data_IF_033644840961
#
_entry.id   IF_033644840961
#
_cell.length_a   1.000
_cell.length_b   1.000
_cell.length_c   1.000
_cell.angle_alpha   90.00
_cell.angle_beta   90.00
_cell.angle_gamma   90.00
#
_symmetry.space_group_name_H-M   'P 1'
#
loop_
_entity.id
_entity.type
_entity.pdbx_description
1 polymer ?
#
# COMPACT_ATOMS: atom_id res chain seq x y z
N UNK A 1 -8.70 19.98 45.31
CA UNK A 1 -8.29 18.86 45.07
C UNK A 1 -8.91 17.80 45.36
N UNK A 2 -10.30 17.59 46.66
CA UNK A 2 -10.44 16.05 46.59
C UNK A 2 -11.77 16.33 45.11
N UNK A 3 -12.43 17.18 44.42
CA UNK A 3 -13.34 17.34 43.74
C UNK A 3 -12.65 16.17 42.29
N UNK A 4 -11.74 17.22 42.05
CA UNK A 4 -10.80 16.69 41.09
C UNK A 4 -9.97 15.39 41.18
N UNK A 5 -10.05 14.71 42.35
CA UNK A 5 -9.02 13.86 42.52
C UNK A 5 -10.48 12.74 42.42
N UNK A 6 -11.53 12.66 42.47
CA UNK A 6 -12.82 11.83 42.56
C UNK A 6 -13.49 11.85 41.07
N UNK A 7 -13.28 12.93 39.74
CA UNK A 7 -13.38 12.44 38.80
C UNK A 7 -12.20 12.22 37.87
N UNK A 8 -11.27 12.52 38.13
CA UNK A 8 -9.99 11.50 37.94
C UNK A 8 -10.02 9.81 37.73
N UNK A 9 -10.30 9.46 39.27
CA UNK A 9 -10.48 8.02 39.59
C UNK A 9 -11.67 7.77 38.91
N UNK A 10 -13.41 8.15 38.44
CA UNK A 10 -13.86 7.76 38.01
C UNK A 10 -13.33 7.79 36.34
N UNK A 11 -12.92 8.67 35.93
CA UNK A 11 -12.70 8.31 34.10
C UNK A 11 -11.63 7.31 34.12
N UNK A 12 -10.80 7.32 35.16
CA UNK A 12 -9.58 5.82 34.58
C UNK A 12 -11.06 4.85 35.34
N UNK A 13 -11.34 4.90 35.95
CA UNK A 13 -12.42 3.51 36.24
C UNK A 13 -13.13 3.15 34.52
N UNK A 14 -13.76 3.66 34.10
CA UNK A 14 -14.11 4.00 33.00
C UNK A 14 -13.32 3.11 32.03
N UNK A 15 -11.76 3.89 31.61
CA UNK A 15 -11.25 3.32 31.16
C UNK A 15 -10.81 2.11 31.29
N UNK A 16 -10.52 1.85 32.31
CA UNK A 16 -10.10 0.27 33.04
C UNK A 16 -11.43 -0.95 32.44
N UNK A 17 -12.47 -0.14 32.69
CA UNK A 17 -13.64 -1.00 32.26
C UNK A 17 -13.64 -1.10 30.66
N UNK A 18 -13.60 -0.07 30.00
CA UNK A 18 -13.59 -0.46 28.27
C UNK A 18 -12.48 -1.82 27.96
N UNK A 19 -10.87 -1.42 28.47
CA UNK A 19 -9.91 -2.53 28.26
C UNK A 19 -10.76 -3.46 28.47
N UNK A 20 -11.19 -4.01 29.84
CA UNK A 20 -11.76 -5.19 30.19
C UNK A 20 -12.65 -6.09 29.18
N UNK A 21 -13.63 -5.36 28.80
CA UNK A 21 -14.85 -5.16 27.77
C UNK A 21 -13.87 -6.04 26.66
N UNK A 22 -12.74 -5.31 26.19
CA UNK A 22 -12.01 -5.32 24.89
C UNK A 22 -11.09 -6.67 24.62
N UNK A 23 -11.10 -7.17 26.10
CA UNK A 23 -10.28 -8.45 26.11
C UNK A 23 -11.66 -9.24 25.99
N UNK A 24 -12.30 -9.26 26.78
CA UNK A 24 -13.69 -10.76 26.95
C UNK A 24 -13.69 -10.43 25.61
N UNK A 25 -13.75 -9.56 24.70
CA UNK A 25 -14.41 -9.71 23.44
C UNK A 25 -12.81 -10.22 22.27
N UNK A 26 -11.87 -9.99 22.38
CA UNK A 26 -10.33 -10.61 22.12
C UNK A 26 -10.55 -12.33 22.27
N UNK A 27 -11.06 -12.35 23.73
CA UNK A 27 -10.82 -14.12 24.24
C UNK A 27 -12.73 -14.50 23.99
N UNK A 28 -13.36 -13.95 22.92
CA UNK A 28 -14.88 -14.64 22.73
C UNK A 28 -14.75 -14.73 21.39
N UNK A 29 -14.72 -13.26 20.58
CA UNK A 29 -14.85 -13.16 19.45
C UNK A 29 -13.73 -13.24 18.22
N UNK A 30 -12.15 -13.59 19.00
CA UNK A 30 -11.39 -12.89 18.71
C UNK A 30 -10.80 -11.63 17.78
N UNK A 31 -11.63 -10.85 18.23
CA UNK A 31 -11.44 -9.40 17.61
C UNK A 31 -11.57 -8.45 18.49
N UNK A 32 -11.15 -7.03 18.61
CA UNK A 32 -11.35 -5.90 19.59
C UNK A 32 -12.62 -5.35 18.58
N UNK A 33 -13.24 -4.72 20.37
CA UNK A 33 -14.16 -4.11 20.22
C UNK A 33 -14.91 -2.84 19.28
N UNK A 34 -13.45 -2.54 19.68
CA UNK A 34 -13.45 -0.67 18.98
C UNK A 34 -12.11 -1.38 17.68
N UNK A 35 -13.03 -1.77 16.32
CA UNK A 35 -11.61 -1.96 15.54
C UNK A 35 -12.15 -2.11 14.45
N UNK A 36 -11.43 -1.60 13.47
CA UNK A 36 -11.47 -1.06 12.32
C UNK A 36 -10.49 -2.37 11.18
N UNK A 37 -11.62 -3.60 10.28
CA UNK A 37 -11.66 -4.87 10.00
C UNK A 37 -10.97 -4.35 8.50
N UNK A 38 -9.94 -5.08 7.58
CA UNK A 38 -9.06 -5.30 6.53
C UNK A 38 -9.01 -6.76 6.29
N UNK A 39 -9.60 -7.22 5.13
CA UNK A 39 -9.29 -8.91 4.47
C UNK A 39 -8.28 -8.93 3.37
N UNK A 40 -7.85 -10.04 4.42
CA UNK A 40 -6.38 -10.74 3.50
C UNK A 40 -6.52 -12.26 3.66
N UNK A 41 -7.33 -12.23 1.97
CA UNK A 41 -7.37 -13.84 1.34
C UNK A 41 -8.53 -14.01 2.37
N UNK A 42 -8.11 -15.43 2.51
CA UNK A 42 -8.90 -16.25 4.05
C UNK A 42 -9.02 -15.49 5.16
N UNK A 43 -8.33 -14.58 5.85
CA UNK A 43 -7.90 -13.77 7.10
C UNK A 43 -8.53 -12.59 7.20
N UNK A 44 -9.48 -12.31 8.18
CA UNK A 44 -9.58 -11.31 8.40
C UNK A 44 -8.35 -10.39 9.47
N UNK A 45 -8.04 -9.26 9.55
CA UNK A 45 -7.75 -8.41 10.54
C UNK A 45 -8.21 -7.13 10.79
N UNK A 46 -8.17 -7.26 12.14
CA UNK A 46 -8.32 -5.73 13.02
C UNK A 46 -7.85 -5.08 14.03
N UNK A 47 -7.67 -3.74 13.36
CA UNK A 47 -6.89 -2.45 13.99
C UNK A 47 -7.51 -2.16 15.19
N UNK A 48 -7.68 -2.22 16.33
CA UNK A 48 -7.96 -1.74 17.32
C UNK A 48 -7.80 -0.65 18.55
N UNK A 49 -8.20 -0.33 19.21
CA UNK A 49 -7.60 0.99 19.84
C UNK A 49 -6.68 0.21 20.89
N UNK A 50 -6.37 -0.16 21.73
CA UNK A 50 -5.54 -1.21 22.64
C UNK A 50 -4.46 -2.35 21.90
N UNK A 51 -5.50 -3.15 21.52
CA UNK A 51 -4.80 -4.69 20.65
C UNK A 51 -4.82 -4.39 18.83
N UNK A 52 -3.99 -5.01 18.41
CA UNK A 52 -4.37 -5.27 17.01
C UNK A 52 -4.54 -6.93 16.80
N UNK A 53 -5.30 -7.37 15.63
CA UNK A 53 -4.47 -8.93 15.61
C UNK A 53 -3.57 -8.41 13.90
N UNK A 54 -3.03 -9.70 13.67
CA UNK A 54 -1.89 -10.13 12.33
C UNK A 54 -1.77 -11.16 12.21
N UNK A 55 -2.03 -11.20 10.77
CA UNK A 55 -1.60 -12.80 10.35
C UNK A 55 -0.19 -13.24 10.57
N UNK A 56 0.04 -14.51 10.88
CA UNK A 56 1.62 -14.98 10.44
C UNK A 56 1.75 -16.38 9.97
N UNK A 57 2.68 -16.70 9.00
CA UNK A 57 2.71 -17.66 7.94
C UNK A 57 2.67 -19.07 8.49
N UNK A 58 3.46 -19.13 9.99
CA UNK A 58 3.75 -20.28 10.72
C UNK A 58 2.19 -20.64 11.76
N UNK A 59 1.15 -19.85 11.70
CA UNK A 59 0.10 -20.21 12.54
C UNK A 59 -1.14 -19.97 11.36
N UNK A 60 -2.31 -20.94 11.63
CA UNK A 60 -3.37 -20.97 11.23
C UNK A 60 -4.82 -19.84 11.18
N UNK A 61 -4.37 -19.46 12.01
CA UNK A 61 -5.13 -17.89 12.78
C UNK A 61 -4.72 -16.50 13.18
N UNK A 62 -5.17 -15.44 13.36
CA UNK A 62 -4.61 -14.52 13.03
C UNK A 62 -4.06 -13.85 14.84
N UNK A 63 -3.27 -13.48 15.01
CA UNK A 63 -2.84 -13.69 16.36
C UNK A 63 -3.03 -11.95 16.77
N UNK A 64 -2.84 -12.19 18.45
CA UNK A 64 -3.65 -10.83 19.16
C UNK A 64 -2.22 -10.23 19.44
N UNK A 65 -2.22 -8.66 19.46
CA UNK A 65 -0.71 -8.17 20.10
C UNK A 65 -1.25 -6.84 20.34
N UNK A 66 -0.82 -6.33 21.66
CA UNK A 66 -0.30 -4.73 21.96
C UNK A 66 -0.49 -4.02 21.20
N UNK A 67 -1.30 -2.48 20.71
CA UNK A 67 -0.62 -1.82 20.19
C UNK A 67 0.89 -1.38 19.79
N UNK A 68 1.38 -1.35 19.30
CA UNK A 68 3.30 -1.03 19.24
C UNK A 68 3.85 -1.54 19.81
N UNK A 69 3.77 -2.94 19.81
CA UNK A 69 4.69 -4.15 20.75
C UNK A 69 5.27 -4.53 19.42
N UNK A 70 6.28 -5.47 19.30
CA UNK A 70 6.88 -6.27 18.21
C UNK A 70 6.42 -7.26 17.92
N UNK A 71 6.30 -7.84 17.28
CA UNK A 71 5.61 -9.04 16.35
C UNK A 71 6.61 -10.16 17.03
N UNK A 72 6.36 -11.29 17.39
CA UNK A 72 6.49 -12.68 17.63
C UNK A 72 6.86 -13.23 16.04
N UNK A 73 6.38 -13.00 15.10
CA UNK A 73 6.78 -14.02 13.68
C UNK A 73 7.01 -12.97 12.62
N UNK A 74 7.37 -13.45 11.57
CA UNK A 74 7.55 -12.60 10.21
C UNK A 74 5.88 -12.12 10.40
N UNK A 75 5.23 -11.24 10.09
CA UNK A 75 4.48 -10.84 9.88
C UNK A 75 3.83 -10.46 8.35
N UNK A 76 3.02 -10.84 7.56
CA UNK A 76 2.53 -10.70 6.83
C UNK A 76 1.76 -9.02 6.78
N UNK A 77 3.30 -8.19 6.50
CA UNK A 77 2.72 -6.60 6.86
C UNK A 77 1.39 -6.22 6.03
N UNK A 78 0.48 -5.40 6.53
CA UNK A 78 0.01 -4.22 6.21
C UNK A 78 1.39 -3.23 6.32
N UNK A 79 1.44 -2.92 5.30
CA UNK A 79 2.28 -1.19 5.60
C UNK A 79 1.16 -0.09 6.02
N UNK A 80 1.32 -0.20 6.78
CA UNK A 80 0.76 1.26 7.95
C UNK A 80 1.79 2.12 6.95
N UNK A 81 0.71 2.35 6.38
CA UNK A 81 1.10 4.42 5.51
C UNK A 81 1.94 4.54 5.09
N UNK A 82 3.34 3.63 4.52
CA UNK A 82 4.63 4.11 3.99
C UNK A 82 3.93 3.25 2.25
N UNK A 83 3.89 4.04 1.38
CA UNK A 83 3.56 3.69 -0.24
C UNK A 83 4.85 3.89 -0.43
N UNK A 84 6.19 3.15 0.12
CA UNK A 84 7.04 2.66 0.15
C UNK A 84 6.68 2.14 -1.39
N UNK A 85 6.02 2.09 -2.54
CA UNK A 85 6.31 1.64 -3.33
C UNK A 85 7.20 2.37 -4.11
N UNK A 86 8.68 2.47 -4.47
CA UNK A 86 9.65 3.63 -4.75
C UNK A 86 9.04 4.06 -5.89
N UNK A 87 9.02 5.43 -6.16
CA UNK A 87 8.28 6.01 -6.82
C UNK A 87 9.33 6.10 -8.32
N UNK A 88 9.58 5.53 -9.43
CA UNK A 88 10.24 5.74 -10.43
C UNK A 88 9.76 6.39 -11.48
N UNK A 89 10.74 7.37 -11.83
CA UNK A 89 10.21 8.24 -13.07
C UNK A 89 11.41 8.13 -13.70
N UNK A 90 10.68 7.93 -15.20
CA UNK A 90 12.20 7.88 -16.34
C UNK A 90 11.19 8.54 -17.71
N UNK A 91 12.19 9.47 -18.72
CA UNK A 91 11.63 9.75 -20.04
C UNK A 91 11.68 8.92 -20.76
N UNK A 92 11.00 8.46 -21.70
CA UNK A 92 10.73 7.90 -22.75
C UNK A 92 10.38 8.05 -23.88
N UNK A 93 10.67 8.28 -25.26
CA UNK A 93 10.23 8.71 -26.71
C UNK A 93 9.13 7.63 -27.03
N UNK A 94 8.04 8.07 -27.25
CA UNK A 94 6.65 7.01 -27.98
C UNK A 94 7.46 6.93 -29.67
N UNK A 95 7.39 5.50 -29.62
CA UNK A 95 7.61 4.93 -31.03
C UNK A 95 6.57 4.10 -31.57
N UNK A 96 5.51 3.60 -31.21
CA UNK A 96 4.36 3.36 -31.84
C UNK A 96 3.24 3.49 -31.21
N UNK A 97 2.04 3.96 -31.65
CA UNK A 97 0.66 4.23 -30.93
C UNK A 97 -0.30 3.21 -31.32
N UNK A 98 -1.66 3.04 -30.59
CA UNK A 98 -2.07 1.71 -30.68
C UNK A 98 -3.70 2.48 -29.97
N UNK A 99 -4.72 1.89 -30.73
CA UNK A 99 -5.53 1.94 -29.68
C UNK A 99 -5.63 1.37 -28.69
N UNK A 100 -5.90 2.66 -26.93
CA UNK A 100 -5.72 2.19 -26.01
C UNK A 100 -4.55 1.95 -25.40
N UNK A 101 -2.86 2.01 -26.34
CA UNK A 101 -1.89 2.01 -25.98
C UNK A 101 -0.67 2.73 -26.48
N UNK A 102 0.36 2.46 -25.95
CA UNK A 102 1.67 3.19 -26.84
C UNK A 102 2.64 2.27 -26.41
N UNK A 103 3.89 2.07 -27.31
CA UNK A 103 5.02 1.55 -26.81
C UNK A 103 5.87 2.87 -27.21
N UNK A 104 6.91 3.01 -26.12
CA UNK A 104 7.82 3.67 -25.32
C UNK A 104 9.19 3.01 -25.30
N UNK A 105 10.36 3.99 -25.98
CA UNK A 105 12.04 3.51 -25.58
C UNK A 105 12.02 4.59 -25.10
N UNK A 106 12.75 4.28 -23.62
CA UNK A 106 13.56 4.86 -22.62
C UNK A 106 14.35 5.60 -22.90
N UNK A 107 14.49 6.93 -22.28
CA UNK A 107 16.00 8.15 -23.53
C UNK A 107 17.02 7.30 -22.85
N UNK A 108 18.41 7.92 -23.36
CA UNK A 108 19.54 7.47 -22.72
C UNK A 108 19.81 7.60 -21.73
N UNK A 109 20.20 7.07 -21.03
CA UNK A 109 20.69 7.00 -19.41
C UNK A 109 19.74 6.70 -18.14
N UNK A 110 18.90 6.38 -19.05
CA UNK A 110 17.67 5.74 -17.69
C UNK A 110 18.13 4.34 -17.62
N UNK A 111 17.51 4.48 -16.04
CA UNK A 111 17.73 2.93 -15.84
C UNK A 111 17.02 1.93 -15.83
N UNK A 112 16.38 2.34 -16.79
CA UNK A 112 14.76 1.18 -17.10
C UNK A 112 15.25 0.43 -18.59
N UNK A 113 16.46 1.08 -19.10
CA UNK A 113 16.81 0.70 -20.49
C UNK A 113 17.72 -0.56 -19.65
N UNK A 114 18.21 -1.25 -18.51
CA UNK A 114 18.79 -2.09 -18.37
C UNK A 114 17.78 -3.36 -17.87
N UNK A 115 16.27 -2.98 -17.86
CA UNK A 115 15.57 -4.38 -18.11
C UNK A 115 14.82 -4.06 -19.56
N UNK A 116 14.59 -3.42 -20.19
CA UNK A 116 14.15 -3.32 -21.18
C UNK A 116 14.25 -1.82 -22.32
N UNK A 117 14.60 -2.35 -23.88
CA UNK A 117 14.09 -0.72 -24.80
C UNK A 117 12.54 -0.60 -25.30
N UNK A 118 11.65 -1.56 -24.71
CA UNK A 118 10.91 -1.12 -25.24
C UNK A 118 9.79 -1.10 -24.08
N UNK A 119 8.70 -0.28 -23.94
CA UNK A 119 7.90 -0.68 -23.09
C UNK A 119 6.42 -0.19 -23.14
N UNK A 120 5.51 -1.03 -22.65
CA UNK A 120 4.23 -1.11 -23.51
C UNK A 120 3.36 -0.15 -22.51
N UNK A 121 2.76 0.79 -22.64
CA UNK A 121 2.13 1.62 -21.65
C UNK A 121 0.76 2.16 -21.98
N UNK A 122 -0.08 1.26 -21.06
CA UNK A 122 -1.97 1.46 -21.20
C UNK A 122 -2.04 3.30 -20.97
N UNK A 123 -2.85 3.15 -22.36
CA UNK A 123 -3.76 4.66 -22.27
C UNK A 123 -4.39 5.11 -21.58
N UNK A 124 -5.22 4.83 -20.60
CA UNK A 124 -6.00 4.60 -19.88
C UNK A 124 -7.12 6.22 -19.65
N UNK A 125 -6.06 7.01 -19.83
CA UNK A 125 -6.95 8.58 -20.30
C UNK A 125 -7.06 8.98 -21.64
N UNK A 126 -7.30 8.17 -22.98
CA UNK A 126 -7.13 8.13 -24.28
C UNK A 126 -6.94 9.28 -24.46
N UNK A 127 -5.63 9.95 -24.19
CA UNK A 127 -4.52 10.62 -25.05
C UNK A 127 -4.16 10.33 -25.91
N UNK A 128 -4.20 11.56 -26.99
CA UNK A 128 -3.52 11.47 -28.19
C UNK A 128 -1.96 11.51 -28.71
N UNK A 129 -1.38 10.38 -28.10
CA UNK A 129 -0.20 10.84 -28.04
C UNK A 129 0.36 10.41 -29.52
N UNK A 130 1.47 11.15 -29.61
CA UNK A 130 2.33 11.12 -30.85
C UNK A 130 3.20 10.18 -31.08
N UNK A 131 3.80 9.23 -32.20
CA UNK A 131 5.08 9.16 -32.58
C UNK A 131 5.99 10.32 -32.66
N UNK A 132 7.53 10.11 -31.87
CA UNK A 132 8.32 10.66 -31.80
C UNK A 132 8.40 11.63 -30.23
N UNK A 133 6.78 11.98 -29.93
CA UNK A 133 7.11 13.05 -28.45
C UNK A 133 8.23 11.96 -27.37
N UNK A 134 8.24 13.16 -26.19
CA UNK A 134 9.03 12.17 -25.05
C UNK A 134 8.28 12.84 -23.88
N UNK A 135 8.15 11.51 -23.14
CA UNK A 135 7.04 11.57 -22.58
C UNK A 135 8.15 11.17 -21.09
N UNK A 136 7.41 11.94 -19.56
CA UNK A 136 8.03 11.52 -18.17
C UNK A 136 6.47 10.88 -17.98
N UNK A 137 7.50 9.56 -17.60
CA UNK A 137 6.37 8.31 -17.30
C UNK A 137 6.69 8.09 -15.51
N UNK A 138 5.99 8.23 -14.52
CA UNK A 138 6.14 7.60 -13.28
C UNK A 138 5.14 6.66 -13.06
N UNK A 139 6.28 5.44 -12.17
CA UNK A 139 5.33 4.68 -12.49
C UNK A 139 5.83 4.01 -10.23
N UNK A 140 4.88 3.28 -10.51
CA UNK A 140 5.23 2.59 -8.92
C UNK A 140 4.99 0.81 -8.96
N UNK A 141 6.13 0.28 -7.56
CA UNK A 141 6.15 -1.15 -7.64
C UNK A 141 7.47 -1.42 -9.30
N UNK A 142 7.98 -2.77 -9.27
CA UNK A 142 8.59 -3.39 -10.36
C UNK A 142 8.34 -3.11 -12.05
N UNK A 143 9.12 -3.74 -12.67
CA UNK A 143 9.40 -3.76 -14.09
C UNK A 143 8.61 -5.28 -14.45
N UNK A 144 7.73 -5.43 -15.00
CA UNK A 144 7.49 -7.06 -15.78
C UNK A 144 8.25 -7.33 -16.80
N UNK A 145 8.98 -7.87 -16.94
CA UNK A 145 10.43 -7.70 -18.00
C UNK A 145 10.08 -8.89 -18.87
N UNK A 146 8.94 -8.91 -19.17
CA UNK A 146 7.92 -9.53 -20.64
C UNK A 146 8.56 -8.38 -21.57
N UNK A 147 8.30 -8.83 -23.11
CA UNK A 147 8.75 -8.14 -24.31
C UNK A 147 7.62 -7.67 -25.38
N UNK A 148 7.30 -6.43 -25.45
CA UNK A 148 7.45 -5.55 -24.87
C UNK A 148 7.43 -5.59 -23.09
N UNK A 149 7.88 -5.11 -22.38
CA UNK A 149 8.03 -4.56 -20.74
C UNK A 149 6.91 -4.17 -20.22
N UNK A 150 6.57 -3.94 -19.15
CA UNK A 150 5.06 -3.52 -18.66
C UNK A 150 5.61 -2.54 -17.18
N UNK A 151 4.87 -1.86 -17.16
CA UNK A 151 5.02 -1.10 -15.91
C UNK A 151 2.89 -0.54 -15.39
N UNK A 152 3.56 -0.60 -14.05
CA UNK A 152 2.39 -0.02 -13.60
C UNK A 152 2.54 1.03 -13.47
N UNK A 153 1.84 2.15 -14.39
CA UNK A 153 2.17 3.59 -14.63
C UNK A 153 0.94 4.29 -13.73
N UNK A 154 1.43 5.48 -12.80
CA UNK A 154 0.56 6.20 -12.27
C UNK A 154 0.15 7.39 -12.85
N UNK A 155 1.35 8.16 -13.52
CA UNK A 155 1.25 9.35 -14.09
C UNK A 155 1.93 9.49 -15.64
N UNK A 156 1.69 9.96 -16.60
CA UNK A 156 2.45 10.46 -17.52
C UNK A 156 1.96 12.22 -18.20
N UNK A 157 3.32 12.80 -18.12
CA UNK A 157 3.43 13.81 -18.84
C UNK A 157 4.00 14.00 -20.27
N UNK A 158 3.61 15.19 -20.77
CA UNK A 158 4.19 15.51 -22.04
C UNK A 158 5.13 16.60 -21.77
N UNK A 159 6.58 16.29 -22.40
CA UNK A 159 8.19 16.97 -21.94
C UNK A 159 8.11 17.86 -22.81
N UNK A 160 7.71 17.01 -24.70
CA UNK A 160 8.11 18.24 -25.53
C UNK A 160 6.88 17.43 -26.39
N UNK A 161 6.54 18.09 -27.49
CA UNK A 161 5.67 18.08 -28.25
C UNK A 161 6.55 18.61 -29.32
N UNK A 162 6.93 18.04 -30.41
CA UNK A 162 7.57 18.08 -31.29
C UNK A 162 6.36 18.34 -32.83
#
# INVERSE_FOLDING_TARGET
>A
MKKLLKITLGVVGIIILIVIIDLVCIFTINRPIFSQGEDYGTHAVYKGLFFNTYVCPEFSTPQIKIKGAKYTCAVLEVDEGKDNSEEHHFKAKVIEVHDGYIIVEPSEGEEERKSSNKFHIDNKNNVDYKKGQILAITYIGGINESYPAQIGVTNISIVSSN
#
